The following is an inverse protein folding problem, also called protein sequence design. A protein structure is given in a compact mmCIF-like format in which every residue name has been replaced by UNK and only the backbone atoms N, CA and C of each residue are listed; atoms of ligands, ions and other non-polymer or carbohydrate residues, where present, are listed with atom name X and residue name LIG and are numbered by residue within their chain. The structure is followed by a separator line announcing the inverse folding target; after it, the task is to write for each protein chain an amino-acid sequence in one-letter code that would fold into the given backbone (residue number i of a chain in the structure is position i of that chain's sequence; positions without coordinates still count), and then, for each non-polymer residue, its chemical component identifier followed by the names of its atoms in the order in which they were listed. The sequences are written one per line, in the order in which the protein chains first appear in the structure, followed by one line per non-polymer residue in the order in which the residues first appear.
data_IF_074718927230
#
_entry.id   IF_074718927230
#
_cell.length_a   1.000
_cell.length_b   1.000
_cell.length_c   1.000
_cell.angle_alpha   90.00
_cell.angle_beta   90.00
_cell.angle_gamma   90.00
#
_symmetry.space_group_name_H-M   'P 1'
#
loop_
_entity.id
_entity.type
_entity.pdbx_description
1 polymer ?
#
# COMPACT_ATOMS: atom_id res chain seq x y z
N UNK A 1 72.59 19.86 -17.49
CA UNK A 1 71.07 19.29 -16.77
C UNK A 1 71.15 19.70 -15.87
N UNK A 2 70.20 20.75 -15.13
CA UNK A 2 69.55 20.78 -14.01
C UNK A 2 69.67 19.68 -12.92
N UNK A 3 69.85 20.11 -11.90
CA UNK A 3 69.16 19.14 -10.67
C UNK A 3 69.58 20.52 -9.53
N UNK A 4 69.04 20.41 -8.70
CA UNK A 4 68.21 21.10 -7.52
C UNK A 4 67.01 19.95 -6.78
N UNK A 5 67.83 19.33 -5.60
CA UNK A 5 66.57 19.31 -4.39
C UNK A 5 66.67 20.10 -3.34
N UNK A 6 66.01 20.73 -2.49
CA UNK A 6 65.41 21.49 -1.72
C UNK A 6 65.99 22.41 -0.39
N UNK A 7 65.28 23.49 0.32
CA UNK A 7 66.12 23.74 1.80
C UNK A 7 64.47 23.92 2.20
N UNK A 8 64.57 23.90 3.44
CA UNK A 8 64.00 24.38 4.38
C UNK A 8 62.12 24.11 4.94
N UNK A 9 62.13 23.52 6.07
CA UNK A 9 61.07 22.87 7.23
C UNK A 9 60.98 24.91 7.62
N UNK A 10 59.60 24.98 8.04
CA UNK A 10 59.30 25.66 9.34
C UNK A 10 57.63 25.27 9.50
N UNK A 11 57.36 24.48 10.82
CA UNK A 11 56.38 24.69 11.51
C UNK A 11 55.89 26.22 12.12
N UNK A 12 54.59 25.90 12.20
CA UNK A 12 53.82 26.60 12.48
C UNK A 12 52.83 26.70 13.17
N UNK A 13 52.25 25.85 13.81
CA UNK A 13 50.83 25.39 14.79
C UNK A 13 49.90 26.44 14.96
N UNK A 14 48.24 26.79 14.02
CA UNK A 14 47.38 26.95 15.05
C UNK A 14 45.97 27.27 14.61
N UNK A 15 45.06 26.57 15.16
CA UNK A 15 43.47 26.80 15.02
C UNK A 15 42.61 26.50 14.30
N UNK A 16 41.95 25.66 15.14
CA UNK A 16 40.73 24.84 14.26
C UNK A 16 39.48 25.98 13.86
N UNK A 17 39.06 26.29 12.70
CA UNK A 17 37.42 26.48 12.95
C UNK A 17 36.65 25.19 11.90
N UNK A 18 36.73 24.55 12.84
CA UNK A 18 35.55 23.76 12.06
C UNK A 18 34.08 24.39 11.77
N UNK A 19 34.66 25.00 10.01
CA UNK A 19 32.79 25.10 9.91
C UNK A 19 32.61 23.79 9.88
N UNK A 20 31.65 23.89 10.97
CA UNK A 20 30.20 22.36 10.41
C UNK A 20 29.11 23.71 9.77
N UNK A 21 29.31 23.60 7.72
CA UNK A 21 28.96 24.24 7.22
C UNK A 21 27.65 23.65 7.21
N UNK A 22 26.31 24.00 7.60
CA UNK A 22 25.49 24.22 7.34
C UNK A 22 24.67 22.59 7.00
N UNK A 23 23.85 22.45 8.32
CA UNK A 23 22.46 21.35 8.21
C UNK A 23 22.07 21.35 7.09
N UNK A 24 22.75 20.90 5.54
CA UNK A 24 21.67 20.54 4.54
C UNK A 24 20.51 19.58 4.65
N UNK A 25 19.43 20.96 5.02
CA UNK A 25 17.66 20.70 5.55
C UNK A 25 16.99 20.59 3.93
N UNK A 26 17.43 19.64 3.24
CA UNK A 26 16.50 19.89 1.51
C UNK A 26 15.56 20.45 1.77
N UNK A 27 15.53 21.55 0.38
CA UNK A 27 14.13 22.69 1.21
C UNK A 27 13.12 21.75 0.25
N UNK A 28 12.90 20.34 -0.07
CA UNK A 28 11.55 19.65 -0.66
C UNK A 28 11.68 18.31 0.31
N UNK A 29 10.47 18.01 0.30
CA UNK A 29 10.11 16.09 0.74
C UNK A 29 10.16 15.36 -0.90
N UNK A 30 10.65 14.37 -0.65
CA UNK A 30 10.49 13.53 -1.60
C UNK A 30 9.50 12.23 -1.48
N UNK A 31 9.00 12.07 -2.47
CA UNK A 31 7.47 11.37 -2.71
C UNK A 31 8.13 10.07 -3.86
N UNK A 32 7.29 8.77 -3.33
CA UNK A 32 7.70 7.76 -3.90
C UNK A 32 6.16 7.15 -4.27
N UNK A 33 6.15 6.97 -5.67
CA UNK A 33 4.46 6.56 -6.21
C UNK A 33 4.20 5.44 -5.20
N UNK A 34 3.38 5.51 -4.52
CA UNK A 34 2.74 3.44 -3.78
C UNK A 34 1.45 3.41 -4.18
N UNK A 35 0.72 4.03 -5.22
CA UNK A 35 -0.58 3.47 -5.55
C UNK A 35 -1.16 4.45 -6.77
N UNK A 36 -1.71 3.97 -8.20
CA UNK A 36 -2.27 4.74 -9.26
C UNK A 36 -2.99 3.71 -9.76
N UNK A 37 -4.79 4.79 -9.72
CA UNK A 37 -5.53 3.72 -11.00
C UNK A 37 -5.10 3.27 -12.15
N UNK A 38 -4.93 2.14 -12.27
CA UNK A 38 -5.34 1.19 -13.45
C UNK A 38 -6.67 1.61 -14.41
N UNK A 39 -7.60 2.15 -14.00
CA UNK A 39 -8.68 2.66 -15.02
C UNK A 39 -9.48 3.37 -15.07
N UNK A 40 -8.91 4.33 -15.33
CA UNK A 40 -9.58 5.52 -15.10
C UNK A 40 -10.96 5.77 -16.10
N UNK A 41 -11.84 6.38 -15.36
CA UNK A 41 -13.34 6.37 -16.11
C UNK A 41 -13.33 8.01 -16.54
N UNK A 42 -14.08 8.30 -17.36
CA UNK A 42 -14.08 9.86 -18.03
C UNK A 42 -14.50 10.25 -17.26
N UNK A 43 -14.12 11.60 -16.74
CA UNK A 43 -14.96 12.63 -16.03
C UNK A 43 -14.26 12.52 -14.60
N UNK A 44 -13.62 10.75 -14.08
CA UNK A 44 -13.18 11.02 -12.57
C UNK A 44 -11.36 11.42 -12.19
N UNK A 45 -11.56 12.72 -11.65
CA UNK A 45 -10.06 12.89 -11.67
C UNK A 45 -8.88 11.79 -10.99
N UNK A 46 -7.85 11.54 -11.68
CA UNK A 46 -7.19 9.99 -10.93
C UNK A 46 -6.56 10.75 -9.61
N UNK A 47 -6.09 10.24 -8.68
CA UNK A 47 -5.85 9.90 -7.55
C UNK A 47 -4.59 9.33 -7.14
N UNK A 48 -3.30 9.94 -6.49
CA UNK A 48 -2.45 9.04 -6.49
C UNK A 48 -1.78 9.12 -5.06
N UNK A 49 -1.50 7.68 -5.00
CA UNK A 49 -1.05 7.87 -3.40
C UNK A 49 0.37 7.81 -3.34
N UNK A 50 0.94 8.55 -2.67
CA UNK A 50 2.79 9.06 -2.83
C UNK A 50 3.08 8.56 -1.50
N UNK A 51 4.35 8.21 -1.06
CA UNK A 51 4.88 8.19 0.25
C UNK A 51 5.93 9.32 0.15
N UNK A 52 5.67 10.67 0.91
CA UNK A 52 6.67 11.31 1.35
C UNK A 52 7.23 11.52 2.28
N UNK A 53 8.95 11.47 2.22
CA UNK A 53 9.43 11.06 3.34
C UNK A 53 10.21 12.74 3.32
N UNK A 54 10.36 12.84 4.51
CA UNK A 54 11.26 14.36 5.22
C UNK A 54 11.99 13.90 6.02
N UNK A 55 13.11 14.85 6.23
CA UNK A 55 13.79 15.43 7.80
C UNK A 55 13.22 15.63 8.62
N UNK A 56 12.64 14.97 9.99
CA UNK A 56 12.94 15.43 10.83
C UNK A 56 13.46 16.30 11.92
N UNK A 57 13.38 17.15 12.78
CA UNK A 57 14.24 18.13 13.78
C UNK A 57 15.03 16.78 14.39
N UNK A 58 14.67 15.95 14.56
CA UNK A 58 15.64 14.90 15.45
C UNK A 58 16.47 14.28 14.36
N UNK A 59 16.58 14.75 13.18
CA UNK A 59 17.72 13.83 12.21
C UNK A 59 17.28 12.53 11.70
N UNK A 60 15.51 12.03 11.91
CA UNK A 60 14.91 11.17 11.68
C UNK A 60 14.44 11.34 10.35
N UNK A 61 14.28 10.30 9.46
CA UNK A 61 13.56 10.11 8.65
C UNK A 61 11.93 9.64 8.76
N UNK A 62 11.05 10.93 8.24
CA UNK A 62 9.64 10.15 8.51
C UNK A 62 9.19 10.08 7.43
N UNK A 63 8.12 9.17 7.45
CA UNK A 63 6.61 8.88 6.10
C UNK A 63 5.81 9.72 6.44
N UNK A 64 5.14 10.31 5.23
CA UNK A 64 3.52 10.52 5.59
C UNK A 64 3.27 10.00 4.06
N UNK A 65 1.90 9.69 4.25
CA UNK A 65 1.12 9.51 2.86
C UNK A 65 1.14 10.47 2.29
N UNK A 66 0.55 11.15 0.71
CA UNK A 66 -0.16 12.25 0.57
C UNK A 66 -1.36 12.02 -1.05
N UNK A 67 -2.09 12.50 -0.71
CA UNK A 67 -2.79 12.05 -2.20
C UNK A 67 -3.41 13.04 -3.19
N UNK A 68 -2.76 12.89 -4.27
CA UNK A 68 -2.43 13.69 -5.42
C UNK A 68 -3.15 13.60 -6.59
N UNK A 69 -4.13 14.24 -6.70
CA UNK A 69 -5.12 14.39 -7.80
C UNK A 69 -4.71 15.55 -9.06
N UNK A 70 -4.39 14.59 -9.76
CA UNK A 70 -4.16 14.64 -11.33
C UNK A 70 -5.20 16.04 -12.15
N UNK A 71 -4.53 16.62 -12.39
CA UNK A 71 -5.05 17.61 -12.97
C UNK A 71 -4.70 18.08 -14.76
N UNK A 72 -4.96 17.05 -16.01
CA UNK A 72 -4.08 17.00 -16.97
C UNK A 72 -4.46 18.59 -17.70
N UNK A 73 -5.61 19.05 -17.58
CA UNK A 73 -6.33 20.74 -18.04
C UNK A 73 -5.70 21.92 -18.02
N UNK A 74 -4.55 21.63 -16.88
CA UNK A 74 -3.78 22.53 -16.40
C UNK A 74 -2.46 22.77 -16.92
N UNK A 75 -1.74 21.48 -17.17
CA UNK A 75 -0.58 21.57 -17.85
C UNK A 75 0.06 20.69 -19.31
N UNK A 76 -0.16 21.44 -20.21
CA UNK A 76 -0.11 20.83 -21.69
C UNK A 76 0.63 19.45 -22.21
N UNK A 77 1.85 19.41 -21.11
CA UNK A 77 3.18 18.32 -21.92
C UNK A 77 2.89 16.96 -21.46
N UNK A 78 2.25 16.72 -20.32
CA UNK A 78 2.35 15.04 -20.41
C UNK A 78 0.86 14.95 -19.86
N UNK A 79 0.08 13.61 -20.92
CA UNK A 79 -1.11 13.44 -20.55
C UNK A 79 -1.08 11.94 -19.14
N UNK A 80 -2.34 12.45 -18.48
CA UNK A 80 -2.18 11.60 -17.70
C UNK A 80 -2.68 9.94 -18.25
N UNK A 81 -1.87 9.09 -18.30
CA UNK A 81 -1.59 7.53 -18.53
C UNK A 81 -1.38 6.99 -17.45
N UNK A 82 -2.25 5.40 -17.15
CA UNK A 82 -1.62 4.81 -16.04
C UNK A 82 -0.39 4.03 -16.58
N UNK A 83 0.09 3.81 -17.64
CA UNK A 83 1.14 3.55 -18.52
C UNK A 83 2.75 4.70 -18.14
N UNK A 84 1.98 5.62 -18.03
CA UNK A 84 3.19 6.98 -17.69
C UNK A 84 3.78 6.27 -16.55
N UNK A 85 3.53 5.90 -15.46
CA UNK A 85 4.58 5.30 -14.39
C UNK A 85 5.31 3.98 -14.80
N UNK A 86 5.18 3.49 -15.98
CA UNK A 86 6.06 2.43 -16.37
C UNK A 86 7.04 2.43 -17.24
N UNK A 87 7.05 3.92 -17.45
CA UNK A 87 8.10 4.55 -18.59
C UNK A 87 9.33 4.69 -17.74
N UNK A 88 10.38 4.29 -18.73
CA UNK A 88 11.54 4.87 -18.10
C UNK A 88 11.75 6.03 -17.61
N UNK A 89 11.78 7.25 -18.44
CA UNK A 89 11.59 8.35 -17.91
C UNK A 89 10.78 8.71 -16.61
N UNK A 90 10.04 8.31 -16.27
CA UNK A 90 9.12 8.24 -15.32
C UNK A 90 9.95 7.33 -14.17
N UNK A 91 10.13 6.72 -14.26
CA UNK A 91 11.24 5.82 -13.02
C UNK A 91 12.58 6.10 -12.83
N UNK A 92 13.31 6.62 -13.59
CA UNK A 92 14.92 7.47 -13.70
C UNK A 92 14.52 8.65 -13.12
N UNK A 93 12.98 9.29 -13.07
CA UNK A 93 12.47 10.50 -12.68
C UNK A 93 12.25 10.58 -10.75
N UNK A 94 12.23 9.23 -10.55
CA UNK A 94 11.43 9.07 -9.01
C UNK A 94 12.92 8.97 -7.99
N UNK A 95 12.94 9.68 -6.91
CA UNK A 95 11.81 10.30 -6.20
C UNK A 95 11.21 11.13 -6.68
N UNK A 96 10.37 12.04 -6.62
CA UNK A 96 9.78 13.02 -7.08
C UNK A 96 9.70 14.31 -5.75
N UNK A 97 10.23 15.65 -6.22
CA UNK A 97 10.46 16.24 -5.66
C UNK A 97 8.71 16.98 -4.79
N UNK A 98 8.72 16.69 -3.60
CA UNK A 98 7.48 17.56 -2.89
C UNK A 98 7.36 18.71 -2.42
N UNK A 99 6.13 19.63 -2.10
CA UNK A 99 6.30 21.02 -1.53
C UNK A 99 6.57 20.54 0.15
N UNK A 100 7.51 21.01 0.82
CA UNK A 100 7.22 20.72 2.45
C UNK A 100 5.86 21.02 3.02
N UNK A 101 5.66 20.46 3.99
CA UNK A 101 4.92 21.09 5.13
C UNK A 101 3.63 19.69 5.43
N UNK A 102 2.76 20.07 6.30
CA UNK A 102 1.43 19.35 7.02
C UNK A 102 0.31 19.69 6.09
N UNK A 103 0.79 18.55 5.29
CA UNK A 103 -0.83 18.82 4.27
C UNK A 103 -0.83 17.38 3.80
N UNK A 104 -1.65 16.47 3.55
CA UNK A 104 -2.03 15.21 3.14
C UNK A 104 -3.05 15.00 1.91
N UNK A 105 -2.99 16.08 1.27
CA UNK A 105 -3.82 16.12 -0.20
C UNK A 105 -3.10 17.75 -1.04
N UNK A 106 -3.56 17.10 -2.45
CA UNK A 106 -2.85 18.34 -3.11
C UNK A 106 -3.50 17.76 -4.49
N UNK A 107 -3.54 19.02 -5.43
CA UNK A 107 -3.84 18.59 -7.19
C UNK A 107 -2.29 18.69 -7.60
N UNK A 108 -1.96 17.95 -8.63
CA UNK A 108 -0.98 17.43 -9.62
C UNK A 108 -1.06 17.82 -11.18
N UNK A 109 0.04 17.64 -11.43
CA UNK A 109 0.60 17.77 -13.17
C UNK A 109 1.78 17.55 -13.60
N UNK A 110 2.03 17.09 -14.41
CA UNK A 110 3.20 16.26 -14.51
C UNK A 110 3.58 16.94 -16.12
N UNK A 111 5.07 17.47 -15.80
CA UNK A 111 6.08 17.98 -16.82
C UNK A 111 6.86 17.44 -17.29
N UNK A 112 7.18 17.83 -19.08
CA UNK A 112 8.72 16.75 -19.04
C UNK A 112 9.89 17.85 -19.68
N UNK A 113 10.21 18.25 -18.38
CA UNK A 113 11.67 19.01 -18.68
C UNK A 113 12.65 18.53 -18.87
N UNK A 114 13.96 19.49 -20.08
CA UNK A 114 15.10 19.26 -20.26
C UNK A 114 16.18 19.38 -19.04
N UNK A 115 17.23 18.58 -18.57
CA UNK A 115 17.98 18.88 -18.38
C UNK A 115 18.83 20.02 -18.85
N UNK A 116 19.41 21.03 -17.96
CA UNK A 116 20.24 22.05 -18.49
C UNK A 116 21.08 21.72 -19.39
N UNK A 117 21.89 20.82 -19.20
CA UNK A 117 23.12 20.39 -20.39
C UNK A 117 23.16 19.10 -20.44
N UNK A 118 22.36 18.61 -21.04
CA UNK A 118 22.03 16.97 -21.63
C UNK A 118 20.94 17.13 -22.72
N UNK A 119 21.06 16.49 -23.61
CA UNK A 119 19.64 16.25 -25.09
C UNK A 119 19.19 15.19 -23.61
N UNK A 120 19.02 14.91 -22.39
CA UNK A 120 18.10 13.79 -21.67
C UNK A 120 16.81 14.86 -21.31
N UNK A 121 15.60 14.16 -21.03
CA UNK A 121 14.79 15.00 -19.84
C UNK A 121 14.24 13.75 -18.93
N UNK A 122 13.25 14.65 -17.96
CA UNK A 122 13.14 13.85 -16.99
C UNK A 122 11.16 14.34 -16.58
N UNK A 123 10.21 13.91 -15.99
CA UNK A 123 9.09 14.15 -15.04
C UNK A 123 9.27 15.07 -14.21
N UNK A 124 8.94 16.55 -14.13
CA UNK A 124 8.65 16.90 -13.44
C UNK A 124 7.65 17.21 -12.69
N UNK A 125 6.90 17.72 -11.51
CA UNK A 125 5.93 17.72 -10.31
C UNK A 125 5.52 19.09 -10.22
N UNK A 126 4.55 19.59 -10.57
CA UNK A 126 3.57 20.77 -9.97
C UNK A 126 2.80 20.25 -9.50
N UNK A 127 3.13 20.83 -8.04
CA UNK A 127 2.25 20.16 -6.66
C UNK A 127 1.18 21.91 -7.00
N UNK A 128 0.13 22.11 -6.47
CA UNK A 128 -0.54 22.97 -6.23
C UNK A 128 -1.73 23.30 -4.90
N UNK A 129 -2.52 23.60 -4.23
CA UNK A 129 -3.56 23.96 -3.35
C UNK A 129 -3.36 22.74 -2.63
N UNK A 130 -2.50 23.07 -1.88
CA UNK A 130 -2.17 22.35 -0.72
C UNK A 130 -2.60 22.06 0.33
N UNK A 131 -3.46 20.92 0.87
CA UNK A 131 -4.44 21.56 2.16
C UNK A 131 -4.48 20.09 3.27
N UNK A 132 -4.21 20.58 4.39
CA UNK A 132 -5.14 19.25 4.90
C UNK A 132 -6.56 19.17 4.87
N UNK A 133 -6.51 17.52 4.55
CA UNK A 133 -7.93 16.96 5.12
C UNK A 133 -8.11 16.38 5.97
N UNK A 134 -9.38 16.20 6.52
CA UNK A 134 -9.92 14.92 7.32
C UNK A 134 -10.14 14.22 6.38
N UNK A 135 -9.68 12.84 6.53
CA UNK A 135 -10.09 11.89 5.59
C UNK A 135 -10.89 10.74 6.07
N UNK A 136 -11.87 10.09 5.56
CA UNK A 136 -12.94 9.27 5.85
C UNK A 136 -12.09 8.21 6.35
N UNK A 137 -12.98 7.60 7.56
CA UNK A 137 -11.93 6.46 8.18
C UNK A 137 -12.96 5.12 7.67
N UNK A 138 -12.85 3.90 7.47
CA UNK A 138 -13.19 2.95 7.72
C UNK A 138 -14.76 2.89 8.74
N UNK A 139 -16.08 2.28 9.00
CA UNK A 139 -16.71 2.14 9.41
C UNK A 139 -16.05 1.72 10.69
N UNK A 140 -16.88 2.12 11.92
CA UNK A 140 -16.59 1.69 13.71
C UNK A 140 -16.77 0.10 14.00
N UNK A 141 -17.69 -0.27 13.19
CA UNK A 141 -18.39 -1.96 13.06
C UNK A 141 -17.18 -3.00 12.28
N UNK A 142 -16.78 -2.61 11.38
CA UNK A 142 -15.59 -3.00 10.70
C UNK A 142 -14.73 -3.11 11.68
N UNK A 143 -14.38 -2.25 12.70
CA UNK A 143 -12.27 -1.92 13.64
C UNK A 143 -12.86 -2.92 14.62
N UNK A 144 -11.74 -3.53 14.93
CA UNK A 144 -11.72 -4.38 16.05
C UNK A 144 -10.96 -3.67 17.19
N UNK A 145 -11.29 -3.15 18.33
CA UNK A 145 -11.06 -2.12 19.04
C UNK A 145 -9.98 -2.88 19.87
N UNK A 146 -10.35 -3.77 20.02
CA UNK A 146 -9.12 -4.82 20.83
C UNK A 146 -7.78 -5.52 19.91
N UNK A 147 -7.99 -4.92 19.03
CA UNK A 147 -6.65 -5.26 17.73
C UNK A 147 -5.43 -4.48 17.60
N UNK A 148 -4.26 -4.71 17.36
CA UNK A 148 -3.29 -3.59 17.51
C UNK A 148 -3.49 -3.00 16.19
N UNK A 149 -3.00 -1.47 16.09
CA UNK A 149 -3.17 -0.94 14.46
C UNK A 149 -1.62 -0.02 15.06
N UNK A 150 -1.27 -0.54 13.34
CA UNK A 150 0.10 -0.33 12.76
C UNK A 150 0.28 0.81 12.03
N UNK A 151 0.90 1.79 12.18
CA UNK A 151 1.01 2.49 10.70
C UNK A 151 1.77 1.94 9.72
N UNK A 152 0.84 2.53 8.71
CA UNK A 152 1.17 2.23 7.69
C UNK A 152 3.00 2.08 6.72
N UNK A 153 3.59 3.52 7.68
CA UNK A 153 4.80 3.83 7.41
C UNK A 153 5.78 3.68 8.42
N UNK A 154 4.87 2.48 9.42
CA UNK A 154 6.31 1.33 10.06
C UNK A 154 6.31 -0.02 9.86
N UNK A 155 5.22 -0.29 8.64
CA UNK A 155 5.17 -1.72 8.06
C UNK A 155 6.50 -1.90 7.20
N UNK A 156 7.00 -3.08 7.65
CA UNK A 156 8.32 -3.16 6.49
C UNK A 156 8.03 -4.69 5.32
N UNK A 157 8.15 -3.86 3.72
CA UNK A 157 7.51 -5.07 2.90
C UNK A 157 8.03 -5.67 2.37
N UNK A 158 7.88 -7.21 2.39
CA UNK A 158 8.89 -8.26 2.00
C UNK A 158 8.72 -8.12 0.27
N UNK A 159 9.72 -8.73 -0.31
CA UNK A 159 9.43 -8.94 -1.72
C UNK A 159 8.67 -10.40 -1.96
N UNK A 160 7.52 -10.46 -1.36
CA UNK A 160 6.89 -11.63 -1.62
C UNK A 160 6.13 -11.64 -2.87
N UNK A 161 5.83 -12.68 -3.84
CA UNK A 161 4.46 -12.33 -4.75
C UNK A 161 3.32 -13.24 -4.10
N UNK A 162 1.96 -12.55 -4.15
CA UNK A 162 0.80 -13.16 -3.52
C UNK A 162 -0.16 -13.62 -4.75
N UNK A 163 0.75 -13.19 -5.82
CA UNK A 163 -0.18 -13.25 -7.30
C UNK A 163 0.82 -13.87 -8.11
N UNK A 164 0.05 -15.28 -9.11
CA UNK A 164 0.97 -15.39 -10.49
C UNK A 164 1.83 -14.60 -11.40
N UNK A 165 0.88 -14.00 -11.58
CA UNK A 165 1.53 -12.80 -12.28
C UNK A 165 1.95 -11.33 -11.36
N UNK A 166 3.52 -10.95 -11.33
CA UNK A 166 3.70 -9.94 -11.10
C UNK A 166 2.95 -8.62 -10.90
N UNK A 167 2.65 -8.32 -9.51
CA UNK A 167 2.27 -6.93 -9.52
C UNK A 167 2.42 -5.62 -10.73
N UNK A 168 1.70 -5.11 -10.51
CA UNK A 168 1.97 -4.03 -11.33
C UNK A 168 3.01 -2.76 -10.50
N UNK A 169 4.02 -2.15 -10.60
CA UNK A 169 5.01 -1.63 -9.61
C UNK A 169 4.07 -1.12 -8.44
N UNK A 170 3.09 0.02 -9.08
CA UNK A 170 2.12 0.72 -8.31
C UNK A 170 0.66 0.19 -7.80
N UNK A 171 0.87 -0.79 -7.29
CA UNK A 171 -0.29 -1.82 -6.66
C UNK A 171 0.02 -1.86 -4.93
N UNK A 172 0.29 -1.44 -4.50
CA UNK A 172 0.13 -0.87 -2.65
C UNK A 172 -0.50 -1.46 -2.10
N UNK A 173 -2.26 -2.05 -2.74
CA UNK A 173 -3.22 -2.67 -2.05
C UNK A 173 -2.44 -3.72 -1.13
N UNK A 174 -2.08 -4.66 -1.79
CA UNK A 174 -1.97 -5.71 -0.87
C UNK A 174 -0.40 -6.44 -1.11
N UNK A 175 0.19 -6.54 0.21
CA UNK A 175 1.48 -6.71 -0.18
C UNK A 175 2.05 -7.93 1.50
N UNK A 176 2.77 -8.42 1.16
CA UNK A 176 3.51 -9.22 2.37
C UNK A 176 4.18 -8.21 2.99
N UNK A 177 4.20 -7.77 4.67
CA UNK A 177 4.89 -7.22 5.17
C UNK A 177 5.34 -7.73 6.58
N UNK A 178 6.05 -6.93 7.62
CA UNK A 178 6.73 -7.13 8.92
C UNK A 178 6.47 -5.87 9.65
N UNK A 179 6.46 -6.44 11.12
CA UNK A 179 6.54 -5.41 11.73
C UNK A 179 7.29 -5.60 13.29
N UNK A 180 8.04 -4.57 14.14
CA UNK A 180 9.19 -4.90 15.17
C UNK A 180 7.81 -5.68 16.04
N UNK A 181 6.53 -5.24 16.41
CA UNK A 181 5.90 -5.70 17.47
C UNK A 181 5.22 -7.49 17.09
N UNK A 182 5.53 -7.88 16.36
CA UNK A 182 5.21 -9.02 15.86
C UNK A 182 6.73 -10.20 15.62
N UNK A 183 7.22 -10.55 16.87
CA UNK A 183 7.93 -11.57 16.71
C UNK A 183 9.45 -10.68 16.73
N UNK A 184 10.06 -9.08 16.65
CA UNK A 184 11.12 -9.14 16.23
C UNK A 184 10.71 -8.73 14.74
N UNK A 185 10.33 -8.63 13.84
CA UNK A 185 9.72 -8.73 12.90
C UNK A 185 9.76 -10.12 12.04
N UNK A 186 9.80 -11.73 13.02
CA UNK A 186 9.89 -12.60 12.46
C UNK A 186 8.41 -12.84 11.58
N UNK A 187 7.37 -12.47 12.49
CA UNK A 187 6.48 -13.03 11.66
C UNK A 187 5.49 -11.83 10.49
N UNK A 188 5.39 -12.93 9.47
CA UNK A 188 5.00 -12.73 7.96
C UNK A 188 3.62 -12.18 8.14
N UNK A 189 3.02 -11.16 7.40
CA UNK A 189 1.57 -10.89 7.87
C UNK A 189 1.58 -10.77 6.16
N UNK A 190 0.12 -10.59 5.78
CA UNK A 190 -0.20 -9.99 4.34
C UNK A 190 -1.34 -8.98 4.64
N UNK A 191 -0.79 -7.42 4.37
CA UNK A 191 -1.62 -5.92 4.66
C UNK A 191 -2.36 -6.04 3.24
N UNK A 192 -3.46 -5.46 3.40
CA UNK A 192 -4.13 -5.22 2.61
C UNK A 192 -5.15 -4.34 3.04
N UNK A 193 -5.28 -3.14 2.08
CA UNK A 193 -5.51 -1.54 2.17
C UNK A 193 -6.58 -1.01 1.29
N UNK A 194 -7.73 -0.26 1.89
CA UNK A 194 -8.18 0.89 0.69
C UNK A 194 -7.41 1.68 0.32
N UNK A 195 -6.60 1.51 -0.93
CA UNK A 195 -5.69 2.42 -0.99
C UNK A 195 -5.81 4.19 -1.40
N UNK A 196 -7.23 4.57 -1.27
CA UNK A 196 -7.38 6.28 -1.43
C UNK A 196 -8.74 6.48 -0.68
N UNK A 197 -8.54 7.46 -0.69
CA UNK A 197 -10.15 8.06 0.60
C UNK A 197 -11.32 8.24 -0.70
N UNK A 198 -10.95 7.96 -1.83
CA UNK A 198 -12.17 8.25 -2.49
C UNK A 198 -12.74 7.07 -3.43
N UNK A 199 -11.93 5.77 -3.43
CA UNK A 199 -12.63 4.45 -3.93
C UNK A 199 -13.27 4.11 -2.70
N UNK A 200 -14.21 3.03 -2.98
CA UNK A 200 -15.72 2.17 -2.67
C UNK A 200 -14.54 1.36 -1.57
N UNK A 201 -14.96 1.72 0.29
CA UNK A 201 -14.39 0.88 1.05
C UNK A 201 -15.25 -0.09 1.51
N UNK A 202 -16.31 0.18 1.26
CA UNK A 202 -17.63 -1.55 1.46
C UNK A 202 -17.13 -2.48 1.43
N UNK A 203 -16.01 -2.80 0.28
CA UNK A 203 -15.43 -4.50 0.03
C UNK A 203 -13.97 -4.54 1.35
N UNK A 204 -13.63 -4.04 1.45
CA UNK A 204 -12.94 -4.15 3.06
C UNK A 204 -13.11 -4.11 4.06
N UNK A 205 -14.35 -3.24 4.69
CA UNK A 205 -15.12 -3.04 5.90
C UNK A 205 -15.85 -4.57 5.65
N UNK A 206 -16.44 -4.95 4.96
CA UNK A 206 -17.41 -6.27 4.72
C UNK A 206 -16.40 -7.16 4.70
N UNK A 207 -14.89 -7.32 3.99
CA UNK A 207 -14.06 -8.22 4.64
C UNK A 207 -13.72 -8.16 5.98
N UNK A 208 -13.40 -7.17 6.58
CA UNK A 208 -12.60 -7.16 7.89
C UNK A 208 -14.17 -7.74 8.89
N UNK A 209 -15.47 -7.20 8.68
CA UNK A 209 -16.26 -7.67 9.21
C UNK A 209 -16.39 -9.46 9.41
N UNK A 210 -16.38 -10.01 8.19
CA UNK A 210 -16.20 -11.38 7.90
C UNK A 210 -15.24 -11.94 8.50
N UNK A 211 -14.05 -11.28 8.35
CA UNK A 211 -13.02 -12.00 9.25
C UNK A 211 -13.61 -12.09 11.33
N UNK A 212 -14.37 -11.20 11.41
CA UNK A 212 -14.62 -10.95 12.87
C UNK A 212 -15.81 -11.96 12.98
N UNK A 213 -16.60 -12.31 11.82
CA UNK A 213 -17.34 -13.59 11.66
C UNK A 213 -16.53 -15.04 12.35
N UNK A 214 -15.63 -15.00 11.47
CA UNK A 214 -14.68 -16.24 11.24
C UNK A 214 -13.77 -16.15 12.50
N UNK A 215 -13.47 -15.81 13.26
CA UNK A 215 -12.29 -15.17 14.26
C UNK A 215 -12.22 -16.43 15.16
N UNK A 216 -11.12 -17.08 15.42
CA UNK A 216 -11.30 -18.72 16.17
C UNK A 216 -11.68 -20.03 15.60
N UNK A 217 -12.15 -19.66 14.53
CA UNK A 217 -12.87 -21.06 13.99
C UNK A 217 -12.35 -21.36 12.84
N UNK A 218 -11.03 -21.23 12.66
CA UNK A 218 -10.12 -21.97 11.74
C UNK A 218 -10.37 -22.43 10.49
N UNK A 219 -11.00 -21.39 9.67
CA UNK A 219 -11.88 -20.98 8.15
C UNK A 219 -11.48 -19.78 7.58
N UNK A 220 -10.31 -19.11 8.03
CA UNK A 220 -10.18 -18.02 7.44
C UNK A 220 -8.01 -17.76 8.29
N UNK A 221 -7.80 -17.26 7.28
CA UNK A 221 -6.16 -16.27 8.60
C UNK A 221 -6.71 -16.01 9.13
N UNK A 222 -5.59 -15.86 10.36
CA UNK A 222 -5.76 -15.20 11.99
C UNK A 222 -5.73 -13.72 11.39
N UNK A 223 -7.26 -12.90 11.69
CA UNK A 223 -7.53 -10.87 11.52
C UNK A 223 -5.70 -11.07 12.73
N UNK A 224 -4.75 -9.97 12.40
CA UNK A 224 -3.61 -10.02 13.71
C UNK A 224 -3.98 -8.38 13.77
N UNK A 225 -4.38 -7.56 13.21
CA UNK A 225 -4.02 -6.13 13.71
C UNK A 225 -5.18 -5.20 12.24
N UNK A 226 -4.63 -4.06 12.62
CA UNK A 226 -5.65 -2.81 11.87
C UNK A 226 -3.99 -1.91 11.06
N UNK A 227 -4.09 -1.83 9.57
CA UNK A 227 -3.26 -0.84 9.52
C UNK A 227 -3.72 0.14 9.46
N UNK A 228 -3.01 1.43 9.77
CA UNK A 228 -3.86 2.99 10.02
C UNK A 228 -2.76 3.79 9.09
N UNK A 229 -3.24 4.75 9.02
CA UNK A 229 -2.38 6.16 8.58
C UNK A 229 -2.58 7.41 8.82
N UNK A 230 -1.76 8.09 9.06
CA UNK A 230 -2.24 9.07 10.23
C UNK A 230 -3.16 9.18 11.36
N UNK A 231 -3.24 7.84 12.00
CA UNK A 231 -3.95 6.75 13.04
C UNK A 231 -5.31 6.80 12.20
N UNK A 232 -5.78 7.08 11.26
CA UNK A 232 -6.88 6.95 10.59
C UNK A 232 -6.97 5.14 10.18
N UNK A 233 -7.74 4.44 10.64
CA UNK A 233 -7.75 3.00 10.25
C UNK A 233 -8.34 2.49 8.43
N UNK A 234 -7.26 2.31 7.89
CA UNK A 234 -7.60 2.59 6.29
C UNK A 234 -7.20 0.75 5.76
N UNK A 235 -7.17 -0.25 6.82
CA UNK A 235 -7.03 -1.66 6.58
C UNK A 235 -6.49 -2.96 7.36
N UNK A 236 -6.12 -3.87 7.05
CA UNK A 236 -5.81 -4.73 7.71
C UNK A 236 -4.94 -5.83 7.22
N UNK A 237 -4.20 -6.45 8.96
CA UNK A 237 -3.12 -7.16 8.88
C UNK A 237 -3.51 -8.04 8.98
N UNK A 238 -3.38 -9.87 8.37
CA UNK A 238 -3.65 -10.77 8.55
C UNK A 238 -2.74 -11.64 8.08
N UNK A 239 -2.62 -13.30 8.97
CA UNK A 239 -2.19 -14.25 8.72
C UNK A 239 -1.37 -14.63 7.48
N UNK A 240 0.04 -14.52 7.30
CA UNK A 240 0.44 -15.03 6.20
C UNK A 240 0.76 -16.58 6.38
N UNK A 241 0.09 -17.02 5.45
CA UNK A 241 -0.04 -19.08 5.52
C UNK A 241 1.25 -19.83 4.62
N UNK A 242 2.54 -18.97 5.12
CA UNK A 242 3.93 -20.04 4.36
C UNK A 242 3.49 -21.37 3.89
N UNK A 243 3.64 -21.31 2.96
CA UNK A 243 3.50 -23.00 2.12
C UNK A 243 2.15 -23.48 2.03
N UNK A 244 1.42 -21.85 2.07
CA UNK A 244 0.18 -22.91 1.46
C UNK A 244 0.55 -23.12 -0.23
N UNK A 245 -0.93 -23.19 -1.29
CA UNK A 245 -1.00 -23.48 -1.90
C UNK A 245 -2.48 -23.48 -2.70
N UNK A 246 -3.18 -23.09 -3.49
CA UNK A 246 -4.26 -22.96 -4.27
C UNK A 246 -5.01 -24.51 -4.61
N UNK A 247 -5.93 -25.10 -4.77
CA UNK A 247 -6.47 -26.21 -4.91
C UNK A 247 -6.40 -26.53 -6.61
N UNK A 248 -5.64 -27.91 -6.85
CA UNK A 248 -5.37 -28.01 -8.14
C UNK A 248 -5.88 -29.27 -8.72
N UNK A 249 -6.34 -30.02 -7.68
CA UNK A 249 -7.31 -31.10 -8.17
C UNK A 249 -8.66 -31.22 -7.57
N UNK A 250 -9.44 -32.02 -7.97
CA UNK A 250 -10.96 -32.46 -7.43
C UNK A 250 -11.49 -32.84 -5.99
N UNK A 251 -10.56 -33.57 -5.75
CA UNK A 251 -10.26 -33.78 -4.10
C UNK A 251 -10.20 -32.79 -3.43
N UNK A 252 -8.96 -31.75 -3.73
CA UNK A 252 -9.12 -30.00 -3.11
C UNK A 252 -10.13 -29.39 -3.35
N UNK A 253 -10.65 -28.98 -4.77
CA UNK A 253 -11.97 -29.02 -4.54
C UNK A 253 -13.27 -28.97 -3.98
N UNK A 254 -12.81 -30.53 -3.50
CA UNK A 254 -14.21 -30.91 -2.57
C UNK A 254 -13.93 -30.76 -1.40
N UNK A 255 -12.58 -30.23 -0.37
CA UNK A 255 -12.10 -30.05 0.76
C UNK A 255 -12.72 -28.48 0.99
N UNK A 256 -12.33 -27.68 -0.41
CA UNK A 256 -12.90 -25.66 -0.63
C UNK A 256 -14.30 -25.97 -0.62
N UNK A 257 -15.10 -26.96 -0.59
CA UNK A 257 -16.68 -26.68 -0.78
C UNK A 257 -17.15 -27.17 0.77
N UNK A 258 -16.52 -28.49 1.24
CA UNK A 258 -16.78 -28.39 2.74
C UNK A 258 -16.34 -27.27 3.73
N UNK A 259 -15.43 -26.79 3.65
CA UNK A 259 -14.91 -25.54 4.10
C UNK A 259 -16.31 -24.55 4.01
N UNK A 260 -16.70 -23.92 2.68
CA UNK A 260 -17.32 -22.86 2.41
C UNK A 260 -19.18 -23.76 3.40
N UNK A 261 -19.45 -24.40 2.90
CA UNK A 261 -20.26 -25.29 4.03
C UNK A 261 -20.17 -25.26 5.74
N UNK A 262 -19.34 -25.46 6.16
CA UNK A 262 -18.87 -24.71 7.60
C UNK A 262 -19.18 -23.20 7.38
N UNK A 263 -18.25 -22.37 7.18
CA UNK A 263 -18.12 -20.97 6.23
C UNK A 263 -19.78 -20.84 6.70
N UNK A 264 -20.45 -21.39 5.84
CA UNK A 264 -21.76 -20.92 6.08
C UNK A 264 -22.97 -21.31 7.14
N UNK A 265 -22.52 -22.69 7.92
CA UNK A 265 -23.03 -22.96 9.22
C UNK A 265 -22.63 -22.54 10.22
N UNK A 266 -21.24 -22.03 10.25
CA UNK A 266 -20.92 -21.44 11.32
C UNK A 266 -20.64 -19.82 11.80
N UNK A 267 -21.35 -19.15 10.43
CA UNK A 267 -21.23 -17.64 10.64
C UNK A 267 -22.16 -16.94 10.44
N UNK A 268 -23.06 -17.58 9.43
CA UNK A 268 -24.48 -17.31 8.50
C UNK A 268 -23.74 -16.43 7.65
N UNK A 269 -22.93 -16.51 7.41
CA UNK A 269 -22.43 -15.38 6.26
C UNK A 269 -22.08 -16.42 4.94
N UNK A 270 -22.28 -15.83 4.05
CA UNK A 270 -22.30 -16.77 2.94
C UNK A 270 -21.94 -15.83 1.49
N UNK A 271 -20.51 -17.01 0.60
CA UNK A 271 -20.03 -16.21 -0.38
C UNK A 271 -21.14 -15.38 -1.47
N UNK A 272 -20.29 -14.66 -1.72
CA UNK A 272 -21.04 -14.40 -3.62
C UNK A 272 -20.79 -15.32 -4.38
N UNK A 273 -21.22 -16.26 -4.80
CA UNK A 273 -21.58 -17.26 -6.02
C UNK A 273 -21.12 -17.12 -7.28
N UNK A 274 -20.96 -15.55 -7.64
CA UNK A 274 -20.17 -15.41 -8.99
C UNK A 274 -18.98 -15.02 -8.29
N UNK A 275 -18.29 -14.75 -7.34
CA UNK A 275 -16.73 -15.01 -7.09
C UNK A 275 -15.99 -16.01 -6.38
N UNK A 276 -17.05 -17.24 -6.21
CA UNK A 276 -16.22 -18.75 -5.88
C UNK A 276 -15.67 -19.17 -7.16
N UNK A 277 -14.10 -18.65 -7.14
CA UNK A 277 -13.02 -18.92 -7.70
C UNK A 277 -12.21 -20.04 -7.39
N UNK A 278 -11.76 -20.32 -7.40
CA UNK A 278 -10.03 -21.70 -6.60
C UNK A 278 -9.01 -20.73 -5.91
N UNK A 279 -8.70 -19.22 -6.64
CA UNK A 279 -7.97 -18.67 -6.46
C UNK A 279 -8.24 -17.76 -5.00
N UNK A 280 -9.52 -18.13 -4.56
CA UNK A 280 -10.03 -17.74 -3.33
C UNK A 280 -9.82 -18.37 -1.93
N UNK A 281 -9.17 -19.61 -2.36
CA UNK A 281 -8.55 -20.53 -1.47
C UNK A 281 -7.55 -20.74 -0.74
N UNK A 282 -6.86 -20.80 0.28
CA UNK A 282 -5.68 -21.83 -0.31
C UNK A 282 -5.61 -23.31 1.19
N UNK A 283 -4.93 -23.78 0.84
CA UNK A 283 -4.73 -25.17 1.77
C UNK A 283 -3.44 -25.24 1.98
N UNK A 284 -3.57 -25.47 3.50
CA UNK A 284 -2.23 -25.64 3.71
C UNK A 284 -2.27 -27.45 4.98
N UNK A 285 -1.45 -28.28 4.47
CA UNK A 285 -1.61 -29.34 5.45
C UNK A 285 -2.92 -29.93 6.16
N UNK A 286 -3.71 -29.85 5.01
CA UNK A 286 -4.95 -30.79 4.65
C UNK A 286 -6.16 -29.52 5.14
N UNK A 287 -5.92 -28.30 5.82
CA UNK A 287 -6.35 -27.05 6.21
C UNK A 287 -6.55 -26.48 5.45
N UNK A 288 -8.35 -25.79 5.07
CA UNK A 288 -8.84 -24.63 3.87
C UNK A 288 -9.09 -23.58 4.62
N UNK A 289 -7.93 -22.23 3.98
CA UNK A 289 -8.62 -21.34 4.41
C UNK A 289 -9.34 -20.66 2.98
N UNK A 290 -10.69 -19.86 4.00
CA UNK A 290 -11.17 -18.81 2.72
C UNK A 290 -10.56 -17.46 2.87
N UNK A 291 -10.49 -16.72 1.69
CA UNK A 291 -10.22 -15.39 1.39
C UNK A 291 -10.67 -14.68 0.60
N UNK A 292 -10.16 -13.71 0.47
CA UNK A 292 -11.10 -13.05 -0.68
C UNK A 292 -12.62 -12.51 -0.17
N UNK A 293 -13.06 -12.03 0.99
CA UNK A 293 -14.50 -12.07 1.87
C UNK A 293 -15.15 -10.87 1.63
N UNK A 294 -14.02 -9.76 0.83
CA UNK A 294 -15.21 -8.44 0.76
C UNK A 294 -16.41 -8.14 -0.02
N UNK A 295 -16.96 -9.57 -0.63
CA UNK A 295 -17.92 -9.37 -1.38
C UNK A 295 -18.94 -10.65 -0.75
N UNK A 296 -18.81 -11.09 0.58
CA UNK A 296 -19.57 -11.77 1.27
C UNK A 296 -20.69 -10.63 1.70
N UNK A 297 -22.01 -11.91 1.87
CA UNK A 297 -23.71 -11.46 1.88
C UNK A 297 -23.47 -11.78 3.82
N UNK A 298 -23.57 -10.59 3.98
CA UNK A 298 -24.02 -10.46 5.86
C UNK A 298 -25.15 -12.07 5.89
N UNK A 299 -25.47 -11.98 7.54
CA UNK A 299 -26.59 -13.34 7.61
C UNK A 299 -28.10 -12.40 7.37
N UNK A 300 -28.21 -10.77 7.35
CA UNK A 300 -29.17 -10.02 6.79
C UNK A 300 -29.45 -10.02 5.54
N UNK A 301 -28.58 -9.98 4.46
CA UNK A 301 -28.40 -10.18 3.59
C UNK A 301 -28.82 -11.54 3.05
N UNK A 302 -28.47 -12.23 3.42
CA UNK A 302 -28.92 -13.69 3.26
C UNK A 302 -30.37 -14.03 3.22
N UNK A 303 -31.14 -13.18 4.72
CA UNK A 303 -32.37 -13.77 5.00
C UNK A 303 -33.03 -12.90 3.68
N UNK A 304 -32.78 -11.36 3.19
CA UNK A 304 -33.23 -10.51 2.80
C UNK A 304 -33.39 -11.61 1.51
N UNK A 305 -32.22 -12.09 0.89
CA UNK A 305 -32.48 -12.31 -0.52
C UNK A 305 -33.81 -14.01 -0.96
N UNK A 306 -33.80 -14.50 0.29
CA UNK A 306 -34.46 -15.62 0.36
C UNK A 306 -33.29 -17.03 0.60
N UNK A 307 -34.26 -18.32 0.57
CA UNK A 307 -33.30 -19.73 0.55
C UNK A 307 -32.78 -20.36 -1.06
N UNK A 308 -32.86 -19.28 -2.05
CA UNK A 308 -32.83 -19.98 -3.54
C UNK A 308 -31.28 -19.79 -3.96
N UNK A 309 -30.86 -18.89 -3.61
CA UNK A 309 -29.31 -18.08 -4.02
C UNK A 309 -27.83 -18.53 -3.72
N UNK A 310 -28.02 -19.29 -2.78
CA UNK A 310 -26.87 -19.58 -2.26
C UNK A 310 -26.09 -20.75 -2.82
N UNK A 311 -26.27 -21.26 -4.52
CA UNK A 311 -25.53 -21.87 -5.05
C UNK A 311 -24.28 -22.45 -4.47
N UNK A 312 -23.78 -23.88 -4.42
CA UNK A 312 -22.31 -24.47 -4.46
C UNK A 312 -22.13 -24.21 -5.35
N UNK A 313 -21.12 -23.20 -6.15
CA UNK A 313 -20.49 -23.38 -7.38
C UNK A 313 -18.78 -22.76 -6.11
N UNK A 314 -17.85 -23.20 -6.38
CA UNK A 314 -16.53 -23.66 -6.24
C UNK A 314 -15.47 -23.52 -7.39
#
# INVERSE_FOLDING_TARGET
MESNPPSSSSSGDASASSGADSTFVPERDYGTLLWAPQNHRVGMKPILRYLAEFLADDNTIKGMVKYLIVQPDQCFEVEYSPDLFKTELYQESEPLPLPKGDWNFANVCFLKEKYEKEDSYYIAVEVFQETWKNLPSLEPEAIWAEKPKIEYVELLKLDINLRSKPLYKYSDRIRVVTHKDFDSHETKMVMKIWPSPMCNKTEIEREMMTYKACDGKGITPKFLGHVTEMGRVMGMLIEYIEGAHKPGNEEEKELCRQALGRFHGLTGWHRNPTASHKDNFLIKDGTVYIIDLGNAYTPEDVVSKGHGWAGEKV
#
